data_IF_851649936120
#
_entry.id   IF_851649936120
#
_cell.length_a   1.000
_cell.length_b   1.000
_cell.length_c   1.000
_cell.angle_alpha   90.00
_cell.angle_beta   90.00
_cell.angle_gamma   90.00
#
_symmetry.space_group_name_H-M   'P 1'
#
loop_
_entity.id
_entity.type
_entity.pdbx_description
1 polymer ?
#
# COMPACT_ATOMS: atom_id res chain seq x y z
N UNK A 1 0.31 24.36 0.92
CA UNK A 1 -0.03 23.05 1.54
C UNK A 1 0.87 22.00 0.76
N UNK A 2 1.11 20.79 1.76
CA UNK A 2 1.15 19.26 0.74
C UNK A 2 0.15 19.08 -0.18
N UNK A 3 0.90 18.71 -1.07
CA UNK A 3 -0.28 17.84 -1.84
C UNK A 3 -0.74 16.63 -2.10
N UNK A 4 -1.46 16.20 -1.61
CA UNK A 4 -0.91 14.16 -0.97
C UNK A 4 -2.23 13.65 -2.20
N UNK A 5 -1.74 12.70 -2.56
CA UNK A 5 -2.71 11.82 -3.55
C UNK A 5 -2.87 10.51 -2.77
N UNK A 6 -4.13 10.27 -2.17
CA UNK A 6 -4.75 9.30 -1.78
C UNK A 6 -4.77 7.71 -2.94
N UNK A 7 -4.74 6.86 -2.94
CA UNK A 7 -4.68 5.78 -3.78
C UNK A 7 -5.23 4.56 -3.01
N UNK A 8 -6.17 4.30 -3.58
CA UNK A 8 -7.12 3.19 -2.63
C UNK A 8 -8.08 2.55 -4.13
N UNK A 9 -7.31 0.85 -3.85
CA UNK A 9 -8.44 -0.40 -4.93
C UNK A 9 -9.19 -0.64 -3.84
N UNK A 10 -9.14 -1.09 -2.66
CA UNK A 10 -10.22 -1.32 -1.87
C UNK A 10 -11.29 -0.38 -1.07
N UNK A 11 -12.04 0.54 -1.96
CA UNK A 11 -12.89 1.69 -1.19
C UNK A 11 -13.95 0.83 -0.69
N UNK A 12 -13.87 0.40 0.63
CA UNK A 12 -14.66 -0.25 1.29
C UNK A 12 -14.57 -0.17 2.67
N UNK A 13 -15.61 -0.34 3.86
CA UNK A 13 -15.33 -1.02 5.36
C UNK A 13 -14.47 -0.38 5.66
N UNK A 14 -13.01 -0.70 6.63
CA UNK A 14 -12.33 0.39 7.54
C UNK A 14 -11.04 1.36 6.46
N UNK A 15 -11.48 0.94 5.04
CA UNK A 15 -10.35 1.99 4.25
C UNK A 15 -11.09 3.21 3.33
N UNK A 16 -12.47 2.85 3.60
CA UNK A 16 -13.30 4.16 2.91
C UNK A 16 -13.14 5.04 4.39
N UNK A 17 -13.12 4.57 5.70
CA UNK A 17 -13.00 5.56 6.52
C UNK A 17 -12.00 6.19 6.66
N UNK A 18 -11.01 5.39 6.47
CA UNK A 18 -9.59 6.12 6.87
C UNK A 18 -9.30 7.14 5.39
N UNK A 19 -9.99 6.56 3.87
CA UNK A 19 -9.46 7.80 3.11
C UNK A 19 -10.20 8.50 3.29
N UNK A 20 -11.65 8.72 3.80
CA UNK A 20 -12.71 10.24 4.05
C UNK A 20 -12.19 10.50 5.20
N UNK A 21 -11.57 10.07 6.41
CA UNK A 21 -10.90 10.91 7.27
C UNK A 21 -9.50 11.53 6.72
N UNK A 22 -8.59 11.12 5.95
CA UNK A 22 -7.48 11.77 5.67
C UNK A 22 -8.17 12.95 4.58
N UNK A 23 -8.83 12.89 3.57
CA UNK A 23 -9.56 13.53 2.43
C UNK A 23 -9.74 14.65 3.40
N UNK A 24 -10.84 14.39 4.33
CA UNK A 24 -11.45 15.74 5.13
C UNK A 24 -10.60 16.28 6.08
N UNK A 25 -9.27 16.17 6.70
CA UNK A 25 -8.69 16.73 7.47
C UNK A 25 -6.79 16.97 6.69
N UNK A 26 -6.79 16.90 5.42
CA UNK A 26 -6.05 17.46 4.76
C UNK A 26 -6.11 18.05 3.61
N UNK A 27 -5.73 19.37 3.56
CA UNK A 27 -6.56 20.26 2.41
C UNK A 27 -5.16 19.77 1.14
N UNK A 28 -5.76 19.67 0.11
CA UNK A 28 -5.19 19.55 -1.15
C UNK A 28 -5.17 18.19 -1.39
N UNK A 29 -5.77 17.34 -0.60
CA UNK A 29 -5.99 15.73 -1.31
C UNK A 29 -6.34 15.45 -2.43
N UNK A 30 -5.94 14.51 -3.15
CA UNK A 30 -6.91 14.07 -4.38
C UNK A 30 -7.12 12.54 -4.06
N UNK A 31 -7.83 11.85 -4.09
CA UNK A 31 -8.84 10.32 -3.98
C UNK A 31 -8.89 9.76 -5.65
N UNK A 32 -8.08 8.87 -5.55
CA UNK A 32 -8.09 7.80 -7.17
C UNK A 32 -8.52 6.46 -6.40
N UNK A 33 -9.45 6.02 -6.84
CA UNK A 33 -10.15 4.92 -6.08
C UNK A 33 -10.11 3.65 -7.52
N UNK A 34 -9.48 2.55 -7.60
CA UNK A 34 -9.45 1.91 -8.82
C UNK A 34 -10.71 0.49 -8.85
N UNK A 35 -11.24 0.56 -9.86
CA UNK A 35 -12.59 -0.61 -9.70
C UNK A 35 -11.49 -1.65 -9.35
N UNK A 36 -12.46 -2.59 -8.43
CA UNK A 36 -12.32 -3.75 -8.27
C UNK A 36 -12.25 -5.25 -9.20
N UNK A 37 -12.84 -4.89 -9.93
CA UNK A 37 -12.24 -6.22 -11.19
C UNK A 37 -11.59 -5.98 -12.13
N UNK A 38 -10.17 -4.67 -12.33
CA UNK A 38 -9.61 -4.75 -12.94
C UNK A 38 -7.70 -5.43 -12.47
N UNK A 39 -7.82 -5.26 -11.53
CA UNK A 39 -6.88 -6.53 -10.76
C UNK A 39 -6.69 -7.62 -10.59
N UNK A 40 -7.81 -8.53 -11.01
CA UNK A 40 -8.12 -10.35 -11.02
C UNK A 40 -7.12 -10.14 -12.12
N UNK A 41 -6.63 -9.42 -13.25
CA UNK A 41 -5.85 -9.35 -14.08
C UNK A 41 -4.74 -9.70 -14.27
N UNK A 42 -4.04 -10.40 -13.93
CA UNK A 42 -2.30 -10.64 -13.79
C UNK A 42 -2.21 -11.58 -15.20
N UNK A 43 -1.68 -11.00 -16.20
CA UNK A 43 -0.72 -11.78 -17.26
C UNK A 43 -0.94 -10.77 -18.46
N UNK A 44 -0.08 -10.46 -18.75
CA UNK A 44 1.06 -10.06 -19.91
C UNK A 44 0.54 -9.26 -21.16
N UNK A 45 -0.96 -8.58 -20.65
CA UNK A 45 -1.91 -8.20 -21.13
C UNK A 45 -2.48 -6.91 -20.80
N UNK A 46 -2.13 -6.17 -20.01
CA UNK A 46 -2.73 -4.76 -19.58
C UNK A 46 -2.26 -3.80 -21.20
N UNK A 47 -2.64 -4.07 -22.25
CA UNK A 47 -2.67 -3.50 -23.19
C UNK A 47 -3.58 -2.22 -22.79
N UNK A 48 -3.41 -1.15 -22.29
CA UNK A 48 -4.54 0.46 -22.61
C UNK A 48 -5.42 -0.39 -23.33
N UNK A 49 -6.52 -0.62 -22.20
CA UNK A 49 -8.07 0.16 -22.61
C UNK A 49 -8.48 1.36 -22.50
N UNK A 50 -8.58 2.02 -23.95
CA UNK A 50 -8.79 3.61 -23.45
C UNK A 50 -9.66 3.71 -22.65
N UNK A 51 -9.87 3.82 -21.63
CA UNK A 51 -11.01 4.54 -20.96
C UNK A 51 -11.24 5.98 -20.91
N UNK A 52 -11.99 6.50 -21.59
CA UNK A 52 -11.91 8.08 -22.69
C UNK A 52 -11.97 9.25 -21.51
N UNK A 53 -12.43 8.60 -19.72
CA UNK A 53 -12.58 9.79 -18.79
C UNK A 53 -11.79 9.82 -17.64
N UNK A 54 -10.70 8.80 -17.64
CA UNK A 54 -9.80 9.43 -16.57
C UNK A 54 -9.55 11.13 -16.61
N UNK A 55 -9.74 11.91 -15.66
CA UNK A 55 -9.17 12.97 -14.99
C UNK A 55 -7.22 12.41 -15.70
N UNK A 56 -7.04 13.13 -16.80
CA UNK A 56 -5.26 13.17 -16.55
C UNK A 56 -5.20 14.02 -15.49
N UNK A 57 -4.82 13.56 -14.22
CA UNK A 57 -4.75 13.41 -13.54
C UNK A 57 -2.56 14.36 -13.00
N UNK A 58 -2.29 15.38 -13.12
CA UNK A 58 -0.95 15.56 -13.18
C UNK A 58 -0.48 15.23 -11.82
N UNK A 59 0.01 14.31 -12.09
CA UNK A 59 0.47 13.76 -10.60
C UNK A 59 1.91 14.61 -10.50
N UNK A 60 2.48 15.72 -11.64
CA UNK A 60 3.84 16.59 -11.07
C UNK A 60 3.30 17.51 -10.04
N UNK A 61 2.02 17.78 -9.32
CA UNK A 61 1.09 18.99 -8.55
C UNK A 61 1.81 17.97 -6.97
N UNK A 62 2.01 16.83 -7.04
CA UNK A 62 1.52 16.19 -5.60
C UNK A 62 3.18 15.97 -5.25
N UNK A 63 2.95 15.55 -4.34
CA UNK A 63 4.44 15.13 -3.05
C UNK A 63 4.37 13.89 -2.23
N UNK A 64 3.08 13.63 -2.01
CA UNK A 64 3.10 12.54 -1.30
C UNK A 64 2.02 11.61 -2.00
N UNK A 65 2.12 10.59 -2.28
CA UNK A 65 1.65 9.39 -2.58
C UNK A 65 0.83 8.67 -1.20
N UNK A 66 -0.28 8.12 -0.90
CA UNK A 66 -0.54 7.30 0.19
C UNK A 66 -1.35 6.42 -0.62
N UNK A 67 -1.05 5.28 0.17
CA UNK A 67 -2.01 3.99 -0.10
C UNK A 67 -2.16 3.18 1.21
N UNK A 68 -3.64 2.35 1.29
CA UNK A 68 -3.84 1.77 2.75
C UNK A 68 -4.05 0.32 2.03
N UNK A 69 -3.77 -0.26 0.81
CA UNK A 69 -3.68 -1.54 0.52
C UNK A 69 -2.62 -2.33 -0.01
N UNK A 70 -2.37 -3.45 0.41
CA UNK A 70 -1.41 -4.03 0.00
C UNK A 70 -1.65 -4.30 -1.65
N UNK A 71 -0.95 -4.12 -2.59
CA UNK A 71 -1.40 -4.25 -3.98
C UNK A 71 -0.20 -5.03 -4.51
N UNK A 72 0.10 -6.13 -5.06
CA UNK A 72 0.67 -6.93 -5.67
C UNK A 72 0.93 -6.16 -6.88
N UNK A 73 0.07 -5.47 -7.33
CA UNK A 73 0.75 -4.33 -8.29
C UNK A 73 0.91 -2.72 -7.81
N UNK A 74 1.44 -2.39 -6.80
CA UNK A 74 1.89 -1.17 -6.62
C UNK A 74 3.30 -0.79 -7.03
N UNK A 75 3.59 -2.27 -6.91
CA UNK A 75 5.26 -1.73 -7.00
C UNK A 75 5.68 -1.90 -8.63
N UNK A 76 4.94 -2.80 -9.06
CA UNK A 76 4.80 -2.97 -10.82
C UNK A 76 4.58 -1.38 -11.18
N UNK A 77 3.19 -1.13 -10.85
CA UNK A 77 2.77 0.34 -11.35
C UNK A 77 4.05 1.57 -10.71
N UNK A 78 4.33 1.72 -9.45
CA UNK A 78 5.27 2.12 -9.14
C UNK A 78 6.64 2.86 -10.06
N UNK A 79 7.19 1.27 -10.41
CA UNK A 79 8.28 0.74 -11.06
C UNK A 79 8.24 1.48 -12.72
N UNK A 80 6.60 1.42 -13.46
CA UNK A 80 6.21 1.73 -14.68
C UNK A 80 5.65 2.99 -14.63
N UNK A 81 5.92 3.86 -13.67
CA UNK A 81 5.79 5.46 -13.92
C UNK A 81 6.63 6.19 -12.96
N UNK A 82 7.77 6.83 -14.03
CA UNK A 82 9.26 7.62 -13.35
C UNK A 82 8.31 8.78 -12.75
N UNK A 83 7.21 9.49 -13.16
CA UNK A 83 6.30 10.74 -12.55
C UNK A 83 6.41 10.61 -11.14
N UNK A 84 6.14 9.25 -10.32
CA UNK A 84 5.39 8.20 -9.21
C UNK A 84 6.77 8.26 -7.92
N UNK A 85 8.52 7.96 -9.19
CA UNK A 85 8.66 7.75 -8.35
C UNK A 85 9.88 9.10 -7.16
N UNK A 86 9.43 10.55 -7.85
CA UNK A 86 9.66 11.24 -6.87
C UNK A 86 8.83 11.18 -5.34
N UNK A 87 7.57 10.96 -5.45
CA UNK A 87 6.84 11.50 -4.54
C UNK A 87 7.07 10.41 -3.40
N UNK A 88 6.63 11.37 -2.01
CA UNK A 88 7.36 10.19 -1.22
C UNK A 88 5.86 9.25 -0.21
N UNK A 89 6.48 7.85 -0.58
CA UNK A 89 5.28 6.86 -0.87
C UNK A 89 4.78 6.20 1.11
N UNK A 90 3.85 6.36 1.41
CA UNK A 90 3.49 6.40 2.73
C UNK A 90 2.09 4.78 2.12
N UNK A 91 2.50 3.85 2.78
CA UNK A 91 1.89 2.45 2.88
C UNK A 91 0.91 2.40 4.01
N UNK A 92 -0.36 2.46 4.35
CA UNK A 92 -1.04 1.97 5.63
C UNK A 92 -1.33 0.53 5.88
N UNK A 93 -1.46 -0.18 6.70
CA UNK A 93 -1.51 -1.39 6.76
C UNK A 93 -2.70 -1.71 7.58
N UNK A 94 -4.47 -1.59 7.36
CA UNK A 94 -5.18 -1.98 8.42
C UNK A 94 -5.37 -3.49 8.98
N UNK A 95 -4.55 -4.38 8.42
CA UNK A 95 -4.78 -5.52 9.06
C UNK A 95 -3.38 -6.31 8.58
N UNK A 96 -2.63 -7.39 9.93
CA UNK A 96 -1.59 -8.32 8.79
C UNK A 96 -2.14 -9.13 8.50
N UNK A 97 -2.62 -9.41 7.36
CA UNK A 97 -2.84 -10.64 6.74
C UNK A 97 -1.60 -12.14 6.82
N UNK A 98 -0.51 -11.53 7.02
CA UNK A 98 0.22 -12.57 7.48
C UNK A 98 0.31 -13.60 8.74
N UNK A 99 -0.36 -13.46 9.58
CA UNK A 99 -0.68 -13.63 10.82
C UNK A 99 -1.50 -14.76 10.72
N UNK A 100 -2.85 -14.72 9.63
CA UNK A 100 -3.76 -15.64 9.72
C UNK A 100 -3.58 -16.84 8.60
N UNK A 101 -3.36 -18.12 9.50
CA UNK A 101 -2.43 -19.09 8.88
C UNK A 101 -3.48 -19.69 7.51
N UNK A 102 -4.53 -19.21 7.71
CA UNK A 102 -5.56 -19.85 6.46
C UNK A 102 -5.51 -18.77 5.18
N UNK A 103 -4.47 -17.78 4.98
CA UNK A 103 -4.48 -17.44 3.63
C UNK A 103 -2.88 -17.11 3.50
N UNK A 104 -1.93 -17.69 3.91
CA UNK A 104 -0.32 -17.70 3.66
C UNK A 104 -0.30 -17.90 1.86
N UNK A 105 -0.89 -17.64 0.79
CA UNK A 105 -0.88 -17.08 -0.56
C UNK A 105 1.27 -16.72 -0.07
N UNK A 106 1.71 -17.64 -0.85
CA UNK A 106 2.98 -16.81 -1.10
C UNK A 106 3.32 -15.64 -1.80
N UNK A 107 2.15 -15.81 -3.00
CA UNK A 107 2.44 -14.63 -3.68
C UNK A 107 1.64 -13.02 -2.88
N UNK A 108 0.88 -13.24 -2.05
CA UNK A 108 0.14 -12.20 -1.43
C UNK A 108 1.72 -11.69 -0.36
N UNK A 109 2.20 -12.58 0.16
CA UNK A 109 3.31 -12.16 1.05
C UNK A 109 4.18 -10.86 0.88
N UNK A 110 4.81 -12.19 -0.50
CA UNK A 110 6.04 -11.69 -1.32
C UNK A 110 5.62 -9.96 -1.43
N UNK A 111 4.47 -9.94 -2.08
CA UNK A 111 4.02 -8.34 -2.54
C UNK A 111 3.90 -7.35 -1.52
N UNK A 112 3.43 -7.52 0.19
CA UNK A 112 3.49 -7.04 0.85
C UNK A 112 4.60 -6.74 1.28
N UNK A 113 5.63 -7.71 1.64
CA UNK A 113 7.24 -6.92 2.15
C UNK A 113 7.73 -6.50 0.50
N UNK A 114 7.75 -6.45 -0.61
CA UNK A 114 8.19 -5.65 -1.72
C UNK A 114 7.62 -4.48 -1.25
N UNK A 115 6.35 -4.65 -1.30
CA UNK A 115 5.66 -2.75 -1.45
C UNK A 115 5.99 -2.25 -0.23
N UNK A 116 6.48 -2.83 1.42
CA UNK A 116 7.26 -2.02 2.38
C UNK A 116 8.32 -2.05 2.17
N UNK A 117 9.10 -2.37 1.57
CA UNK A 117 10.68 -2.40 1.09
C UNK A 117 10.42 -0.95 -0.16
N UNK A 118 10.03 -0.54 -0.85
CA UNK A 118 9.73 0.35 -1.75
C UNK A 118 9.47 1.45 -1.57
N UNK A 119 8.49 1.39 -0.52
CA UNK A 119 7.39 2.67 0.72
C UNK A 119 8.88 3.44 1.33
N UNK A 120 8.62 4.67 1.55
CA UNK A 120 9.67 5.56 2.18
C UNK A 120 9.03 5.20 3.62
N UNK A 121 7.25 4.99 4.26
CA UNK A 121 6.60 5.06 5.47
C UNK A 121 6.26 4.04 5.43
N UNK A 122 5.98 3.13 5.79
CA UNK A 122 5.59 2.11 6.78
C UNK A 122 4.33 2.54 7.90
N UNK A 123 2.99 2.87 7.78
CA UNK A 123 2.58 2.94 8.78
C UNK A 123 1.32 1.59 9.06
N UNK A 124 1.34 1.38 10.53
CA UNK A 124 0.48 0.55 11.12
C UNK A 124 -0.82 1.21 12.11
N UNK A 125 -1.84 0.31 12.11
CA UNK A 125 -3.38 0.60 13.03
C UNK A 125 -2.65 0.20 14.31
N UNK A 126 -1.24 -0.65 14.95
CA UNK A 126 -1.05 -1.29 16.31
C UNK A 126 0.01 -1.67 16.22
N UNK A 127 0.99 -1.19 17.66
CA UNK A 127 1.92 -1.77 17.57
C UNK A 127 2.44 -3.65 17.58
N UNK A 128 0.99 -4.28 17.90
CA UNK A 128 0.80 -5.42 17.79
C UNK A 128 0.98 -5.85 16.06
N UNK A 129 0.38 -5.37 15.36
CA UNK A 129 0.25 -5.32 14.11
C UNK A 129 1.67 -5.01 13.43
N UNK A 130 2.40 -4.17 13.84
CA UNK A 130 3.77 -4.12 12.93
C UNK A 130 5.05 -4.97 13.57
N UNK A 131 4.44 -5.14 14.96
CA UNK A 131 5.24 -6.48 15.57
C UNK A 131 5.19 -7.93 14.92
N UNK A 132 3.91 -8.41 14.69
CA UNK A 132 3.90 -9.40 13.71
C UNK A 132 4.45 -9.50 12.86
N UNK A 133 3.71 -8.84 11.81
CA UNK A 133 4.35 -8.33 10.76
C UNK A 133 6.31 -8.51 10.47
N UNK A 134 6.68 -7.60 11.46
CA UNK A 134 8.03 -8.04 11.13
C UNK A 134 9.16 -9.33 11.47
N UNK A 135 8.43 -9.60 12.80
CA UNK A 135 8.87 -10.65 13.14
C UNK A 135 8.51 -11.94 12.19
N UNK A 136 7.64 -11.93 11.27
CA UNK A 136 6.95 -13.14 10.44
C UNK A 136 7.81 -12.85 9.07
N UNK A 137 8.24 -12.07 8.45
CA UNK A 137 9.09 -11.45 7.29
C UNK A 137 10.46 -12.48 7.02
N UNK A 138 11.34 -12.74 8.29
CA UNK A 138 12.51 -13.83 7.93
C UNK A 138 12.02 -15.47 7.52
N UNK A 139 10.57 -15.77 8.12
CA UNK A 139 10.52 -16.91 8.29
C UNK A 139 9.64 -17.43 6.64
N UNK A 140 8.77 -16.32 6.15
CA UNK A 140 8.82 -16.10 4.98
C UNK A 140 9.88 -16.00 3.48
N UNK A 141 10.92 -15.35 3.78
CA UNK A 141 12.14 -15.15 3.02
C UNK A 141 12.53 -16.68 3.05
N UNK A 142 12.63 -17.24 3.50
CA UNK A 142 13.31 -18.43 4.08
C UNK A 142 12.77 -19.41 3.10
N UNK A 143 11.43 -19.11 2.49
CA UNK A 143 10.54 -19.81 1.58
C UNK A 143 10.96 -19.75 0.56
N UNK A 144 11.44 -18.56 0.05
CA UNK A 144 11.92 -18.35 -1.57
C UNK A 144 13.11 -19.30 -1.87
N UNK A 145 12.70 -20.06 -3.11
CA UNK A 145 14.09 -20.85 -3.35
C UNK A 145 15.28 -20.15 -3.82
N UNK A 146 15.02 -18.96 -4.61
CA UNK A 146 16.47 -18.06 -5.25
C UNK A 146 16.35 -16.66 -4.91
N UNK A 147 17.58 -16.41 -4.72
CA UNK A 147 17.84 -15.05 -4.89
C UNK A 147 17.18 -14.70 -3.06
N UNK A 148 17.37 -14.95 -2.14
CA UNK A 148 16.90 -14.58 -0.94
C UNK A 148 17.13 -12.94 -0.49
N UNK A 149 16.31 -12.08 0.02
CA UNK A 149 17.31 -10.54 0.20
C UNK A 149 17.09 -11.26 1.45
N UNK A 150 18.02 -10.85 2.29
CA UNK A 150 18.57 -11.20 3.89
C UNK A 150 18.01 -9.66 4.57
N UNK A 151 17.28 -9.64 5.88
CA UNK A 151 17.79 -8.87 6.96
C UNK A 151 15.94 -7.85 6.30
N UNK A 152 15.28 -8.08 5.34
CA UNK A 152 14.27 -7.24 4.78
C UNK A 152 13.59 -6.58 6.13
N UNK A 153 13.56 -7.16 7.30
CA UNK A 153 12.66 -6.84 8.40
C UNK A 153 13.14 -5.59 9.03
N UNK A 154 15.05 -5.93 9.05
CA UNK A 154 15.77 -4.49 9.30
C UNK A 154 15.87 -3.51 8.74
N UNK A 155 15.57 -3.68 7.69
CA UNK A 155 15.24 -2.62 6.48
C UNK A 155 13.93 -1.87 6.06
N UNK A 156 12.64 -2.84 7.07
CA UNK A 156 11.79 -2.37 6.85
C UNK A 156 11.27 -1.56 7.99
N UNK A 157 11.90 -2.34 9.53
CA UNK A 157 11.46 -1.40 10.41
C UNK A 157 11.86 0.01 10.91
N UNK A 158 12.77 0.45 10.08
CA UNK A 158 13.16 2.12 10.28
C UNK A 158 12.33 3.22 9.66
N UNK A 159 11.25 2.06 8.72
CA UNK A 159 10.43 3.48 8.20
C UNK A 159 9.12 2.85 8.66
N UNK A 160 9.02 1.91 9.93
CA UNK A 160 7.57 1.99 10.40
C UNK A 160 7.00 3.01 11.28
N UNK A 161 6.04 3.17 11.38
CA UNK A 161 5.33 3.95 12.57
C UNK A 161 3.83 3.46 12.92
N UNK A 162 3.47 3.30 13.65
CA UNK A 162 1.84 2.94 14.00
C UNK A 162 1.32 4.54 14.71
N UNK A 163 0.70 4.03 13.70
CA UNK A 163 -0.63 5.62 13.90
C UNK A 163 -2.25 4.96 13.65
N UNK A 164 -2.71 5.05 15.58
CA UNK A 164 -3.87 4.60 15.82
C UNK A 164 -4.95 5.74 15.24
N UNK A 165 -6.21 5.37 14.62
CA UNK A 165 -7.43 6.22 13.91
C UNK A 165 -8.17 4.95 14.54
N UNK A 166 -9.52 6.17 15.71
CA UNK A 166 -10.48 5.26 15.63
C UNK A 166 -11.41 5.49 14.62
N UNK A 167 -12.10 4.46 14.55
CA UNK A 167 -13.52 4.45 13.27
C UNK A 167 -14.12 4.86 14.15
N UNK A 168 -14.84 6.12 14.36
CA UNK A 168 -15.92 6.93 15.02
C UNK A 168 -16.11 7.32 16.20
N UNK A 169 -16.76 8.28 16.39
CA UNK A 169 -17.22 8.69 17.51
C UNK A 169 -17.35 7.69 18.81
N UNK A 170 -16.25 7.39 19.82
CA UNK A 170 -16.37 6.75 20.74
C UNK A 170 -17.77 6.72 21.17
N UNK A 171 -19.26 6.09 21.81
CA UNK A 171 -20.11 5.63 22.17
C UNK A 171 -20.29 7.11 23.27
#
# INVERSE_FOLDING_TARGET
GPRVLLVEVFYGGSHKQLIDLLERNISGCSVITLPRQEMALEGENCRTAPQPDRPHVSILSYRVLFSSSVLKTCVSWWHSRPDLARLKKVLYFHENQLVYPVRQDRNGTFSTATTSLVADIVVFNSTFNMESFLSSIPSFMKKIPDHRPRDVDLLIRPKCLVLYYLPGPLP
#
